data_IF_942882342665
#
_entry.id   IF_942882342665
#
_cell.length_a   1.000
_cell.length_b   1.000
_cell.length_c   1.000
_cell.angle_alpha   90.00
_cell.angle_beta   90.00
_cell.angle_gamma   90.00
#
_symmetry.space_group_name_H-M   'P 1'
#
loop_
_entity.id
_entity.type
_entity.pdbx_description
1 polymer ?
#
# COMPACT_ATOMS: atom_id res chain seq x y z
N UNK A 1 22.35 -8.81 15.21
CA UNK A 1 22.42 -9.03 13.48
C UNK A 1 21.05 -9.35 12.88
N UNK A 2 21.20 -8.85 11.80
CA UNK A 2 19.57 -9.02 10.95
C UNK A 2 19.20 -10.74 11.34
N UNK A 3 19.98 -11.77 11.64
CA UNK A 3 19.78 -12.93 11.84
C UNK A 3 18.85 -13.17 13.00
N UNK A 4 19.56 -12.22 14.13
CA UNK A 4 19.46 -12.33 15.79
C UNK A 4 17.95 -11.99 15.73
N UNK A 5 17.44 -11.38 15.07
CA UNK A 5 15.79 -11.02 14.59
C UNK A 5 14.51 -11.51 13.47
N UNK A 6 15.33 -12.39 12.75
CA UNK A 6 14.86 -12.49 11.52
C UNK A 6 13.61 -13.83 11.91
N UNK A 7 12.58 -13.58 11.38
CA UNK A 7 11.45 -14.79 11.31
C UNK A 7 11.83 -15.74 9.91
N UNK A 8 12.90 -16.90 10.02
CA UNK A 8 12.38 -17.10 9.09
C UNK A 8 11.66 -18.12 8.23
N UNK A 9 10.39 -18.47 9.38
CA UNK A 9 9.54 -19.36 8.92
C UNK A 9 8.09 -17.90 8.25
N UNK A 10 8.23 -17.03 8.61
CA UNK A 10 6.91 -15.92 7.87
C UNK A 10 8.27 -15.39 6.58
N UNK A 11 7.89 -15.99 5.39
CA UNK A 11 8.66 -15.75 4.36
C UNK A 11 7.34 -14.81 3.13
N UNK A 12 8.29 -13.80 2.39
CA UNK A 12 7.31 -13.49 1.54
C UNK A 12 7.01 -14.64 0.41
N UNK A 13 5.73 -15.27 -0.10
CA UNK A 13 5.49 -16.16 -0.80
C UNK A 13 6.08 -15.71 -2.39
N UNK A 14 6.05 -14.11 -3.03
CA UNK A 14 6.23 -13.54 -4.26
C UNK A 14 7.81 -13.65 -4.52
N UNK A 15 8.65 -13.06 -3.01
CA UNK A 15 10.16 -13.00 -2.95
C UNK A 15 10.58 -13.27 -1.99
N UNK A 16 11.11 -14.41 -2.03
CA UNK A 16 11.53 -15.72 -0.94
C UNK A 16 12.64 -15.43 0.13
N UNK A 17 13.23 -14.38 -0.57
CA UNK A 17 14.46 -13.55 0.56
C UNK A 17 14.14 -12.86 1.45
N UNK A 18 13.27 -12.66 1.19
CA UNK A 18 12.21 -11.44 2.49
C UNK A 18 11.95 -12.42 3.86
N UNK A 19 12.62 -11.98 4.83
CA UNK A 19 11.63 -12.88 6.26
C UNK A 19 11.15 -11.53 7.19
N UNK A 20 10.35 -11.77 7.73
CA UNK A 20 9.64 -11.21 9.04
C UNK A 20 10.30 -10.44 9.92
N UNK A 21 10.22 -10.03 10.52
CA UNK A 21 11.05 -9.82 12.22
C UNK A 21 10.30 -9.80 13.01
N UNK A 22 10.98 -11.11 13.69
CA UNK A 22 10.39 -11.48 15.33
C UNK A 22 10.42 -10.56 16.18
N UNK A 23 9.15 -9.48 16.37
CA UNK A 23 9.51 -8.32 17.02
C UNK A 23 9.08 -8.72 18.92
N UNK A 24 9.27 -10.25 19.45
CA UNK A 24 9.39 -10.79 20.12
C UNK A 24 10.92 -10.62 20.46
N UNK A 25 12.11 -10.62 20.09
CA UNK A 25 13.53 -10.87 19.97
C UNK A 25 14.23 -9.54 20.19
N UNK A 26 14.90 -9.03 21.50
CA UNK A 26 16.12 -7.60 21.53
C UNK A 26 16.51 -7.35 20.45
N UNK A 27 16.36 -6.35 19.92
CA UNK A 27 17.24 -5.49 19.23
C UNK A 27 16.03 -5.51 17.56
N UNK A 28 14.83 -6.02 17.54
CA UNK A 28 13.69 -5.95 16.53
C UNK A 28 13.01 -4.80 16.45
N UNK A 29 13.08 -3.72 17.45
CA UNK A 29 12.33 -2.30 17.39
C UNK A 29 13.70 -1.56 16.89
N UNK A 30 14.87 -1.64 17.91
CA UNK A 30 15.97 -1.21 17.00
C UNK A 30 16.33 -1.13 15.55
N UNK A 31 16.39 -2.34 14.67
CA UNK A 31 16.45 -2.31 13.36
C UNK A 31 15.27 -1.28 12.57
N UNK A 32 14.33 -1.28 12.79
CA UNK A 32 13.26 -0.53 12.57
C UNK A 32 13.33 1.16 12.67
N UNK A 33 13.98 0.97 13.72
CA UNK A 33 14.69 2.99 14.16
C UNK A 33 15.81 2.59 13.26
N UNK A 34 16.73 1.81 13.12
CA UNK A 34 17.81 2.15 12.56
C UNK A 34 17.25 2.98 11.06
N UNK A 35 16.22 1.61 10.14
CA UNK A 35 16.05 1.96 8.89
C UNK A 35 15.39 3.25 8.64
N UNK A 36 14.26 3.32 9.47
CA UNK A 36 13.34 4.85 8.95
C UNK A 36 14.24 5.65 9.61
N UNK A 37 15.63 6.10 10.90
CA UNK A 37 16.32 6.90 10.81
C UNK A 37 16.99 7.34 9.29
N UNK A 38 17.99 6.15 8.89
CA UNK A 38 18.32 6.41 7.61
C UNK A 38 17.32 7.18 6.74
N UNK A 39 16.77 6.60 6.77
CA UNK A 39 15.51 7.12 5.15
C UNK A 39 14.85 8.36 5.84
N UNK A 40 15.26 8.96 7.03
CA UNK A 40 14.79 10.17 7.48
C UNK A 40 16.20 10.80 7.01
N UNK A 41 17.13 10.65 7.43
CA UNK A 41 18.12 11.35 7.31
C UNK A 41 18.51 11.74 5.62
N UNK A 42 18.18 10.93 4.74
CA UNK A 42 18.19 11.19 3.24
C UNK A 42 16.77 11.74 2.81
N UNK A 43 16.37 12.36 3.66
CA UNK A 43 15.03 13.21 3.26
C UNK A 43 13.55 12.32 2.55
N UNK A 44 13.90 11.17 2.78
CA UNK A 44 12.40 10.46 2.23
C UNK A 44 11.18 10.92 2.90
N UNK A 45 9.89 10.93 2.00
CA UNK A 45 8.61 11.68 2.73
C UNK A 45 7.74 10.38 2.73
N UNK A 46 7.63 9.38 2.06
CA UNK A 46 6.81 8.15 1.60
C UNK A 46 7.68 6.75 1.54
N UNK A 47 7.04 5.88 2.60
CA UNK A 47 7.83 4.09 2.44
C UNK A 47 6.31 4.08 2.14
N UNK A 48 6.58 3.12 1.34
CA UNK A 48 5.64 1.81 1.16
C UNK A 48 6.08 0.40 1.54
N UNK A 49 5.98 0.01 2.50
CA UNK A 49 6.34 -1.55 3.26
C UNK A 49 4.90 -2.44 2.60
N UNK A 50 6.18 -3.46 2.08
CA UNK A 50 5.35 -4.43 1.21
C UNK A 50 4.66 -5.59 1.88
N UNK A 51 4.01 -6.69 1.24
CA UNK A 51 3.40 -7.86 2.10
C UNK A 51 3.00 -7.60 3.61
N UNK A 52 2.59 -6.06 3.80
CA UNK A 52 2.42 -5.88 5.33
C UNK A 52 1.05 -6.22 5.63
N UNK A 53 0.27 -6.77 4.37
CA UNK A 53 -1.62 -7.20 5.07
C UNK A 53 -1.81 -8.60 4.23
N UNK A 54 -0.85 -9.43 4.22
CA UNK A 54 -0.86 -10.81 3.90
C UNK A 54 0.25 -12.23 4.59
N UNK A 55 -0.23 -12.67 5.43
CA UNK A 55 -1.60 -11.88 6.44
C UNK A 55 -1.33 -10.97 7.24
N UNK A 56 -2.23 -10.22 7.64
CA UNK A 56 -2.19 -8.99 8.08
C UNK A 56 -1.86 -9.02 10.09
N UNK A 57 -2.61 -9.86 10.41
CA UNK A 57 -2.11 -10.31 11.87
C UNK A 57 -0.67 -10.98 12.54
N UNK A 58 -0.03 -11.43 11.33
CA UNK A 58 1.03 -11.94 11.43
C UNK A 58 2.41 -10.43 11.64
N UNK A 59 2.18 -9.83 10.56
CA UNK A 59 2.50 -8.26 10.36
C UNK A 59 2.49 -7.22 11.47
N UNK A 60 0.92 -7.30 12.23
CA UNK A 60 0.46 -6.09 13.03
C UNK A 60 1.46 -5.65 14.03
N UNK A 61 2.90 -6.45 14.35
CA UNK A 61 3.61 -5.70 15.44
C UNK A 61 4.60 -5.39 14.78
N UNK A 62 5.15 -5.54 13.29
CA UNK A 62 6.02 -4.81 12.40
C UNK A 62 5.70 -3.67 12.37
N UNK A 63 4.28 -3.36 11.78
CA UNK A 63 3.55 -2.11 11.24
C UNK A 63 3.35 -0.90 12.21
N UNK A 64 3.18 -1.65 13.86
CA UNK A 64 3.29 -1.04 14.91
C UNK A 64 4.75 -0.43 15.12
N UNK A 65 5.94 -1.19 14.77
CA UNK A 65 7.32 -0.80 15.23
C UNK A 65 7.97 0.41 14.04
N UNK A 66 7.36 -0.18 12.79
CA UNK A 66 7.58 0.84 11.90
C UNK A 66 7.14 1.98 12.34
N UNK A 67 6.00 1.79 12.65
CA UNK A 67 5.45 3.46 12.96
C UNK A 67 5.99 4.03 14.04
N UNK A 68 6.73 3.51 15.66
CA UNK A 68 6.98 4.15 16.39
C UNK A 68 8.85 4.36 15.82
N UNK A 69 9.18 3.79 14.99
CA UNK A 69 10.26 4.52 14.55
C UNK A 69 10.34 5.27 13.47
N UNK A 70 9.36 6.05 12.76
CA UNK A 70 8.57 6.96 12.01
C UNK A 70 8.66 8.08 13.20
N UNK A 71 7.95 8.10 13.99
CA UNK A 71 8.01 9.41 14.79
C UNK A 71 8.86 9.13 15.88
N UNK A 72 9.70 8.36 16.14
CA UNK A 72 11.25 8.58 16.73
C UNK A 72 11.81 9.68 15.66
N UNK A 73 11.96 9.54 14.56
CA UNK A 73 12.51 10.58 13.30
C UNK A 73 12.52 12.04 13.42
N UNK A 74 11.02 11.73 14.14
CA UNK A 74 10.46 13.52 13.87
C UNK A 74 10.34 14.26 12.54
N UNK A 75 10.54 13.13 11.47
CA UNK A 75 10.33 13.46 10.47
C UNK A 75 8.44 13.02 10.21
N UNK A 76 7.78 13.69 9.22
CA UNK A 76 6.55 13.06 9.13
C UNK A 76 6.53 12.11 7.57
N UNK A 77 6.89 11.19 7.59
CA UNK A 77 7.42 10.01 6.93
C UNK A 77 5.89 9.16 6.64
N UNK A 78 4.88 9.67 5.18
CA UNK A 78 3.92 8.32 5.52
C UNK A 78 4.40 7.52 5.19
N UNK A 79 3.83 6.15 6.21
CA UNK A 79 3.49 4.85 5.96
C UNK A 79 2.40 4.14 4.92
N UNK A 80 2.77 3.78 3.71
CA UNK A 80 1.93 2.81 3.16
C UNK A 80 1.55 1.83 3.11
N UNK A 81 1.20 0.84 3.40
CA UNK A 81 1.35 -0.51 3.57
C UNK A 81 0.79 -1.60 2.45
N UNK A 82 1.36 -2.53 1.94
CA UNK A 82 1.07 -3.35 0.20
C UNK A 82 1.67 -4.15 0.17
N UNK A 83 1.65 -5.53 -0.31
CA UNK A 83 0.57 -5.61 -1.02
C UNK A 83 -0.86 -6.48 -0.22
N UNK A 84 -1.61 -6.99 -0.89
CA UNK A 84 -2.98 -7.69 -0.10
C UNK A 84 -3.94 -6.65 0.59
N UNK A 85 -4.84 -7.41 0.51
CA UNK A 85 -6.18 -6.76 1.33
C UNK A 85 -6.22 -6.99 2.79
N UNK A 86 -6.13 -5.06 3.30
CA UNK A 86 -6.42 -5.16 4.49
C UNK A 86 -7.46 -5.87 5.18
N UNK A 87 -7.84 -6.66 5.96
CA UNK A 87 -8.95 -6.63 6.15
C UNK A 87 -9.49 -5.84 7.12
N UNK A 88 -11.23 -5.56 6.80
CA UNK A 88 -11.86 -4.48 7.66
C UNK A 88 -11.91 -4.34 9.11
N UNK A 89 -11.40 -5.47 9.56
CA UNK A 89 -11.93 -5.47 10.67
C UNK A 89 -10.59 -5.22 11.68
N UNK A 90 -9.86 -5.14 10.51
CA UNK A 90 -8.39 -4.31 11.59
C UNK A 90 -8.12 -2.75 11.18
N UNK A 91 -9.56 -2.28 10.23
CA UNK A 91 -9.45 -0.70 10.32
C UNK A 91 -8.62 0.16 11.51
N UNK A 92 -9.47 0.11 12.58
CA UNK A 92 -9.26 0.91 14.00
C UNK A 92 -7.61 0.17 13.91
N UNK A 93 -7.12 -0.70 13.78
CA UNK A 93 -5.27 -0.88 14.13
C UNK A 93 -4.36 -0.07 12.69
N UNK A 94 -5.25 -0.11 11.49
CA UNK A 94 -4.04 0.24 11.05
C UNK A 94 -4.27 1.89 10.85
N UNK A 95 -5.53 2.28 10.70
CA UNK A 95 -5.54 3.59 10.68
C UNK A 95 -4.79 4.21 11.74
N UNK A 96 -4.32 3.42 13.30
CA UNK A 96 -3.82 4.15 13.79
C UNK A 96 -2.24 4.49 13.84
N UNK A 97 -1.83 3.51 12.55
CA UNK A 97 -0.19 3.13 12.69
C UNK A 97 -0.08 3.60 10.61
N UNK A 98 -0.99 3.19 10.05
CA UNK A 98 -0.66 4.37 9.34
C UNK A 98 -1.18 4.88 8.35
N UNK A 99 -1.08 5.51 7.15
CA UNK A 99 -1.81 6.62 6.77
C UNK A 99 -2.29 6.16 5.55
N UNK A 100 -1.62 5.11 5.00
CA UNK A 100 -2.32 4.52 3.44
C UNK A 100 -1.72 3.24 3.77
N UNK A 101 -2.91 2.27 2.83
CA UNK A 101 -3.51 1.20 2.95
C UNK A 101 -4.26 0.41 1.46
N UNK A 102 -3.40 -0.78 1.20
CA UNK A 102 -4.10 -1.48 0.10
C UNK A 102 -5.33 -1.96 1.18
N UNK A 103 -6.49 -1.71 0.20
CA UNK A 103 -7.64 -2.38 0.39
C UNK A 103 -8.19 -3.49 -0.40
N UNK A 104 -6.82 -4.19 -1.46
CA UNK A 104 -7.27 -4.84 -2.64
C UNK A 104 -6.17 -5.67 -2.71
N UNK A 105 -5.83 -6.49 -3.44
CA UNK A 105 -4.99 -7.11 -4.31
C UNK A 105 -4.60 -6.48 -5.54
N UNK A 106 -3.31 -6.46 -6.13
CA UNK A 106 -3.18 -5.75 -6.92
C UNK A 106 -4.17 -5.93 -8.60
N UNK A 107 -4.71 -4.45 -8.43
CA UNK A 107 -5.75 -3.91 -9.24
C UNK A 107 -5.35 -3.87 -11.12
N UNK A 108 -6.17 -4.42 -11.46
CA UNK A 108 -5.18 -4.34 -12.87
C UNK A 108 -6.81 -3.62 -14.03
N UNK A 109 -6.74 -3.42 -15.30
CA UNK A 109 -7.48 -3.56 -16.18
C UNK A 109 -8.72 -4.86 -16.40
N UNK A 110 -9.23 -4.56 -15.62
CA UNK A 110 -10.23 -5.91 -15.96
C UNK A 110 -11.58 -4.71 -14.78
N UNK A 111 -13.22 -5.47 -15.70
CA UNK A 111 -13.93 -4.77 -15.31
C UNK A 111 -14.47 -5.85 -13.99
N UNK A 112 -14.09 -6.99 -13.95
CA UNK A 112 -14.94 -7.59 -12.26
C UNK A 112 -14.00 -7.42 -11.12
N UNK A 113 -12.53 -6.66 -11.58
CA UNK A 113 -11.76 -5.94 -10.64
C UNK A 113 -12.28 -4.79 -10.28
N UNK A 114 -12.88 -4.01 -11.15
CA UNK A 114 -13.54 -2.58 -10.85
C UNK A 114 -14.56 -2.65 -10.21
N UNK A 115 -15.71 -3.76 -10.70
CA UNK A 115 -17.02 -3.74 -9.87
C UNK A 115 -16.87 -3.97 -8.79
N UNK A 116 -15.94 -4.99 -7.93
CA UNK A 116 -15.14 -5.25 -7.11
C UNK A 116 -14.80 -4.30 -6.01
N UNK A 117 -14.42 -3.55 -6.40
CA UNK A 117 -13.60 -1.79 -5.73
C UNK A 117 -14.96 -1.11 -4.99
N UNK A 118 -16.34 -0.87 -5.71
CA UNK A 118 -17.53 -0.70 -5.10
C UNK A 118 -17.31 -0.80 -4.01
N UNK A 119 -17.53 -2.38 -3.40
CA UNK A 119 -17.95 -2.86 -2.20
C UNK A 119 -17.07 -3.06 -1.33
N UNK A 120 -15.69 -2.72 -1.96
CA UNK A 120 -14.56 -2.74 -0.93
C UNK A 120 -14.30 -1.08 -0.25
N UNK A 121 -14.74 -0.32 -1.39
CA UNK A 121 -14.44 1.16 -0.84
C UNK A 121 -15.80 2.00 -0.30
N UNK A 122 -17.08 1.05 -0.28
CA UNK A 122 -18.06 1.32 0.55
C UNK A 122 -17.76 0.71 2.03
N UNK A 123 -17.52 -0.57 2.35
CA UNK A 123 -17.10 -0.97 3.75
C UNK A 123 -15.90 -0.14 4.11
N UNK A 124 -15.11 0.26 3.83
CA UNK A 124 -13.96 1.18 3.84
C UNK A 124 -14.46 2.91 4.36
N UNK A 125 -15.12 2.98 3.73
CA UNK A 125 -15.65 4.69 4.22
C UNK A 125 -15.80 4.78 5.93
N UNK A 126 -16.06 3.95 6.75
CA UNK A 126 -16.24 4.31 7.86
C UNK A 126 -14.84 4.36 8.69
N UNK A 127 -13.36 4.10 7.90
CA UNK A 127 -12.14 4.57 8.29
C UNK A 127 -11.55 5.32 7.55
N UNK A 128 -12.05 5.86 6.38
CA UNK A 128 -11.34 7.31 5.93
C UNK A 128 -11.61 8.28 6.40
N UNK A 129 -10.93 9.64 6.17
CA UNK A 129 -10.39 10.33 6.85
C UNK A 129 -9.43 11.07 6.95
N UNK A 130 -8.89 12.55 7.34
CA UNK A 130 -7.74 13.20 6.74
C UNK A 130 -6.85 12.30 7.94
N UNK A 131 -5.67 12.20 6.64
CA UNK A 131 -4.67 11.47 7.14
C UNK A 131 -4.88 9.83 7.13
N UNK A 132 -5.90 9.00 6.65
CA UNK A 132 -6.43 7.58 6.58
C UNK A 132 -6.96 7.57 5.31
N UNK A 133 -6.27 6.66 4.16
CA UNK A 133 -6.35 6.77 2.90
C UNK A 133 -6.21 5.31 2.62
N UNK A 134 -7.70 4.55 2.69
CA UNK A 134 -7.67 3.42 1.91
C UNK A 134 -7.50 3.68 0.57
N UNK A 135 -6.46 2.73 0.03
CA UNK A 135 -5.91 2.73 -1.04
C UNK A 135 -6.31 1.22 -1.75
N UNK A 136 -6.90 1.64 -3.33
CA UNK A 136 -8.05 0.94 -3.97
C UNK A 136 -6.67 0.30 -5.48
N UNK A 137 -5.37 0.67 -4.93
CA UNK A 137 -4.55 0.49 -5.69
C UNK A 137 -4.38 1.53 -6.84
N UNK A 138 -3.47 0.97 -7.42
CA UNK A 138 -3.11 2.02 -9.07
C UNK A 138 -3.87 2.20 -10.20
N UNK A 139 -4.10 3.19 -10.87
CA UNK A 139 -4.72 3.41 -12.02
C UNK A 139 -4.05 3.05 -13.47
N UNK A 140 -4.94 1.88 -13.81
CA UNK A 140 -4.21 0.80 -14.72
C UNK A 140 -4.07 1.50 -16.50
N UNK A 141 -4.14 3.09 -16.35
CA UNK A 141 -4.82 4.03 -17.78
C UNK A 141 -3.45 3.93 -18.78
N UNK A 142 -3.76 4.36 -20.44
CA UNK A 142 -2.98 4.03 -20.77
C UNK A 142 -1.76 3.21 -21.66
N UNK A 143 -0.54 3.32 -21.31
CA UNK A 143 0.38 2.03 -21.69
C UNK A 143 0.58 1.04 -20.64
N UNK A 144 0.22 0.01 -20.34
CA UNK A 144 0.66 -0.81 -19.44
C UNK A 144 2.30 -1.89 -19.18
N UNK A 145 1.93 -2.45 -18.44
CA UNK A 145 3.16 -3.91 -18.23
C UNK A 145 4.59 -3.29 -19.04
N UNK A 146 4.80 -2.35 -18.36
CA UNK A 146 6.20 -1.60 -18.68
C UNK A 146 6.18 -1.14 -20.18
N UNK A 147 5.13 -0.83 -20.95
CA UNK A 147 4.88 -0.74 -22.32
C UNK A 147 4.65 -1.16 -23.26
N UNK A 148 4.55 -2.68 -22.72
CA UNK A 148 4.00 -3.87 -23.90
C UNK A 148 2.67 -3.70 -24.47
N UNK A 149 1.77 -3.14 -24.03
CA UNK A 149 0.07 -3.08 -24.02
C UNK A 149 -0.09 -2.21 -23.59
N UNK A 150 -1.77 -1.29 -24.42
CA UNK A 150 -2.94 -0.18 -23.72
C UNK A 150 -3.39 -1.10 -22.57
N UNK A 151 -4.13 -0.40 -22.22
CA UNK A 151 -5.07 -0.34 -20.75
C UNK A 151 -6.43 -1.28 -21.87
N UNK A 152 -6.84 -2.28 -21.27
CA UNK A 152 -8.04 -2.96 -21.41
C UNK A 152 -9.32 -2.38 -21.62
N UNK A 153 -9.14 -1.23 -20.16
CA UNK A 153 -10.32 -0.51 -19.85
C UNK A 153 -11.19 0.10 -21.59
N UNK A 154 -12.39 0.15 -21.36
CA UNK A 154 -13.06 0.62 -22.55
C UNK A 154 -13.23 2.55 -21.84
N UNK A 155 -13.26 3.24 -22.66
CA UNK A 155 -13.24 4.94 -22.43
C UNK A 155 -14.61 4.74 -21.20
N UNK A 156 -15.62 4.05 -21.13
CA UNK A 156 -16.79 3.99 -20.26
C UNK A 156 -16.10 3.70 -19.05
N UNK A 157 -15.77 2.63 -18.87
CA UNK A 157 -14.28 1.86 -17.43
C UNK A 157 -13.98 2.92 -17.03
N UNK A 158 -12.54 3.08 -18.15
CA UNK A 158 -11.88 4.54 -17.42
C UNK A 158 -12.58 5.63 -17.01
N UNK A 159 -13.83 6.22 -17.74
CA UNK A 159 -14.53 7.36 -16.55
C UNK A 159 -14.82 6.44 -15.19
N UNK A 160 -15.94 5.02 -15.41
CA UNK A 160 -15.91 4.88 -14.30
C UNK A 160 -15.18 4.80 -13.30
N UNK A 161 -14.04 4.19 -13.60
CA UNK A 161 -12.55 3.88 -12.41
C UNK A 161 -12.05 5.35 -11.95
N UNK A 162 -11.96 6.34 -12.84
CA UNK A 162 -11.97 7.50 -12.26
C UNK A 162 -12.92 8.49 -11.32
N UNK A 163 -14.07 8.34 -11.28
CA UNK A 163 -15.02 8.54 -11.03
C UNK A 163 -15.04 7.95 -9.18
N UNK A 164 -15.27 6.79 -9.66
CA UNK A 164 -14.89 5.93 -8.10
C UNK A 164 -13.81 6.39 -7.23
N UNK A 165 -12.22 6.37 -8.14
CA UNK A 165 -11.76 6.83 -7.27
C UNK A 165 -11.54 8.23 -6.66
N UNK A 166 -12.25 9.40 -7.11
CA UNK A 166 -12.64 10.15 -6.78
C UNK A 166 -13.40 10.41 -6.11
N UNK A 167 -14.64 9.72 -5.61
CA UNK A 167 -15.62 10.17 -4.77
C UNK A 167 -15.04 9.20 -3.56
N UNK A 168 -14.79 7.98 -4.13
CA UNK A 168 -13.93 7.29 -2.58
C UNK A 168 -12.89 8.41 -1.72
N UNK A 169 -12.16 9.21 -3.00
CA UNK A 169 -10.66 9.32 -2.11
C UNK A 169 -9.37 8.74 -1.87
N UNK A 170 -9.92 7.66 -2.83
CA UNK A 170 -8.70 6.74 -2.99
C UNK A 170 -7.27 7.42 -3.86
N UNK A 171 -6.06 7.17 -2.89
CA UNK A 171 -4.93 7.30 -3.55
C UNK A 171 -4.82 7.10 -5.36
N UNK A 172 -4.18 8.74 -5.75
CA UNK A 172 -4.26 8.73 -7.38
C UNK A 172 -3.07 8.14 -7.94
N UNK A 173 -2.52 6.65 -7.88
CA UNK A 173 -1.31 6.55 -8.32
C UNK A 173 -1.15 6.00 -9.49
N UNK A 174 -0.57 6.31 -10.54
CA UNK A 174 -0.68 5.97 -11.92
C UNK A 174 0.31 4.76 -12.01
N UNK A 175 -0.62 3.79 -13.01
CA UNK A 175 -0.26 2.38 -13.07
C UNK A 175 0.60 1.77 -14.72
N UNK A 176 0.15 3.03 -15.14
CA UNK A 176 0.56 3.52 -16.84
C UNK A 176 1.80 4.29 -17.28
N UNK A 177 2.34 4.28 -17.93
CA UNK A 177 3.54 5.49 -18.65
C UNK A 177 2.77 6.20 -18.92
N UNK A 178 3.37 7.49 -18.05
CA UNK A 178 2.75 8.80 -18.56
C UNK A 178 2.96 9.46 -19.05
N UNK A 179 4.21 8.84 -20.57
CA UNK A 179 4.51 9.54 -21.29
C UNK A 179 3.58 9.08 -22.75
N UNK A 180 2.80 8.05 -22.32
CA UNK A 180 1.64 7.35 -23.35
C UNK A 180 0.26 7.55 -22.81
N UNK A 181 -0.24 8.09 -22.30
CA UNK A 181 -1.64 8.82 -21.88
C UNK A 181 -2.15 9.41 -23.36
N UNK A 182 -3.29 9.01 -23.85
CA UNK A 182 -3.86 9.98 -25.10
C UNK A 182 -4.62 10.78 -24.52
N UNK A 183 -5.45 11.77 -25.23
CA UNK A 183 -5.65 12.87 -25.04
C UNK A 183 -7.22 12.83 -24.44
N UNK A 184 -7.99 11.41 -24.25
CA UNK A 184 -9.06 11.21 -23.77
C UNK A 184 -8.73 10.88 -22.27
N UNK A 185 -7.94 9.98 -22.16
CA UNK A 185 -7.50 9.89 -20.57
C UNK A 185 -6.54 11.30 -19.72
N UNK A 186 -6.17 12.33 -20.66
CA UNK A 186 -5.53 13.36 -19.98
C UNK A 186 -6.90 14.06 -19.70
N UNK A 187 -8.10 14.39 -20.60
CA UNK A 187 -8.93 15.24 -20.33
C UNK A 187 -10.05 15.17 -18.90
#
# INVERSE_FOLDING_TARGET
>A
RAADIADTSSICTWNPDMYGVDMTRPGAQAYYDSVFALYAAWGVDFVKMDDMSRPYDAHAAEIEAAHKAIVATGRPIILSLSPGETPVMRGDHVRKYAQMWRISDDFWDDWAMLEAQFTRLENWTPYRGPGSWPDADMLPLGRLALGERDTRFTPDEQRTLMTLWAIARSPLIMGGDLRHLDAATLA
#
